data_IF_212821561193
#
_entry.id   IF_212821561193
#
_cell.length_a   1.000
_cell.length_b   1.000
_cell.length_c   1.000
_cell.angle_alpha   90.00
_cell.angle_beta   90.00
_cell.angle_gamma   90.00
#
_symmetry.space_group_name_H-M   'P 1'
#
loop_
_entity.id
_entity.type
_entity.pdbx_description
1 polymer ?
#
# COMPACT_ATOMS: atom_id res chain seq x y z
N UNK A 1 -32.28 33.10 -18.65
CA UNK A 1 -32.09 31.42 -18.14
C UNK A 1 -32.66 31.09 -16.97
N UNK A 2 -33.25 30.47 -16.78
CA UNK A 2 -33.98 29.78 -15.78
C UNK A 2 -32.89 29.15 -14.96
N UNK A 3 -32.70 29.29 -13.66
CA UNK A 3 -31.97 28.93 -12.38
C UNK A 3 -32.35 27.56 -12.39
N UNK A 4 -31.57 26.33 -13.26
CA UNK A 4 -31.76 25.19 -13.10
C UNK A 4 -30.75 24.58 -12.09
N UNK A 5 -30.32 25.04 -11.05
CA UNK A 5 -29.86 24.86 -9.98
C UNK A 5 -30.87 23.34 -9.14
N UNK A 6 -30.34 22.65 -9.06
CA UNK A 6 -30.72 21.71 -8.18
C UNK A 6 -30.65 22.01 -6.29
N UNK A 7 -32.53 21.89 -6.45
CA UNK A 7 -32.98 22.02 -4.62
C UNK A 7 -32.51 21.37 -4.26
N UNK A 8 -31.67 21.92 -3.14
CA UNK A 8 -30.80 21.01 -2.25
C UNK A 8 -31.24 20.40 -1.32
N UNK A 9 -32.99 21.36 -1.11
CA UNK A 9 -33.48 20.30 0.34
C UNK A 9 -34.29 18.83 -0.85
N UNK A 10 -34.13 18.62 -1.70
CA UNK A 10 -34.63 17.55 -2.48
C UNK A 10 -33.43 16.85 -2.58
N UNK A 11 -32.74 17.04 -2.76
CA UNK A 11 -31.21 16.28 -3.04
C UNK A 11 -30.69 15.74 -1.62
N UNK A 12 -30.78 16.37 -0.79
CA UNK A 12 -30.79 16.27 0.56
C UNK A 12 -31.76 15.25 1.14
N UNK A 13 -33.05 15.20 0.65
CA UNK A 13 -34.35 14.00 0.90
C UNK A 13 -33.82 12.48 -0.04
N UNK A 14 -33.50 12.93 -1.13
CA UNK A 14 -33.29 11.69 -1.74
C UNK A 14 -32.21 10.68 -0.65
N UNK A 15 -31.35 11.50 -0.56
CA UNK A 15 -29.97 10.54 0.50
C UNK A 15 -30.39 9.83 1.68
N UNK A 16 -31.52 10.75 2.26
CA UNK A 16 -32.22 10.53 3.48
C UNK A 16 -32.83 8.95 3.08
N UNK A 17 -33.76 9.02 2.15
CA UNK A 17 -34.22 7.63 1.42
C UNK A 17 -33.36 6.43 1.25
N UNK A 18 -32.34 6.68 0.30
CA UNK A 18 -31.37 5.64 -0.05
C UNK A 18 -30.65 5.45 1.50
N UNK A 19 -30.39 6.15 2.15
CA UNK A 19 -29.80 5.68 3.49
C UNK A 19 -30.81 4.78 4.40
N UNK A 20 -31.93 5.39 4.41
CA UNK A 20 -33.26 4.55 5.08
C UNK A 20 -33.10 3.00 4.63
N UNK A 21 -33.43 3.02 3.38
CA UNK A 21 -33.03 1.58 2.24
C UNK A 21 -32.50 0.52 2.50
N UNK A 22 -31.25 1.13 2.09
CA UNK A 22 -29.98 0.40 2.59
C UNK A 22 -30.01 -0.11 3.82
N UNK A 23 -30.54 0.80 4.94
CA UNK A 23 -29.51 0.30 6.36
C UNK A 23 -30.70 -0.23 7.04
N UNK A 24 -32.33 -0.31 6.19
CA UNK A 24 -33.43 -1.11 6.67
C UNK A 24 -32.92 -2.82 7.46
N UNK A 25 -33.82 -3.24 8.48
CA UNK A 25 -33.92 -4.67 8.45
C UNK A 25 -33.94 -5.40 7.40
N UNK A 26 -32.85 -6.77 7.19
CA UNK A 26 -32.66 -7.43 6.04
C UNK A 26 -32.16 -6.87 4.77
N UNK A 27 -31.88 -5.25 4.71
CA UNK A 27 -30.94 -5.03 3.66
C UNK A 27 -29.34 -5.44 4.40
N UNK A 28 -28.61 -4.87 2.98
CA UNK A 28 -26.95 -4.94 2.89
C UNK A 28 -26.30 -4.37 4.24
N UNK A 29 -26.55 -2.78 4.61
CA UNK A 29 -26.03 -2.45 5.48
C UNK A 29 -27.17 -2.19 6.63
N UNK A 30 -27.68 -3.22 7.29
CA UNK A 30 -29.02 -3.16 8.43
C UNK A 30 -27.62 -2.53 9.35
N UNK A 31 -28.34 -1.28 10.43
CA UNK A 31 -27.84 -1.49 11.27
C UNK A 31 -28.17 -1.99 12.38
N UNK A 32 -27.79 -2.47 13.39
CA UNK A 32 -28.03 -2.95 14.67
C UNK A 32 -27.18 -2.44 16.00
N UNK A 33 -28.34 -2.99 17.26
CA UNK A 33 -27.49 -1.79 18.41
C UNK A 33 -26.95 -3.03 18.92
N UNK A 34 -25.32 -2.81 19.43
CA UNK A 34 -24.40 -3.41 19.66
C UNK A 34 -23.52 -3.13 21.28
N UNK A 35 -24.19 -4.00 21.92
CA UNK A 35 -23.10 -3.32 23.22
C UNK A 35 -21.45 -3.38 23.07
N UNK A 36 -20.74 -2.78 23.65
CA UNK A 36 -19.38 -2.84 23.23
C UNK A 36 -18.97 -2.11 24.50
N UNK A 37 -18.27 -2.28 25.54
CA UNK A 37 -17.51 -1.99 26.78
C UNK A 37 -18.37 -1.30 27.43
N UNK A 38 -19.93 -1.69 27.63
CA UNK A 38 -20.83 -0.98 28.35
C UNK A 38 -22.03 0.41 27.43
N UNK A 39 -21.32 0.32 26.16
CA UNK A 39 -21.51 1.47 25.52
C UNK A 39 -22.65 0.80 24.88
N UNK A 40 -23.40 1.45 23.86
CA UNK A 40 -24.50 1.06 22.58
C UNK A 40 -23.84 2.02 21.59
N UNK A 41 -23.22 0.62 20.61
CA UNK A 41 -23.09 1.28 19.08
C UNK A 41 -24.27 0.70 17.75
N UNK A 42 -24.28 1.74 17.23
CA UNK A 42 -25.15 0.95 15.81
C UNK A 42 -23.57 0.57 14.82
N UNK A 43 -23.89 -1.17 14.75
CA UNK A 43 -23.15 -1.55 13.80
C UNK A 43 -23.51 -1.90 12.85
N UNK A 44 -22.93 -2.56 11.46
CA UNK A 44 -23.36 -3.15 10.75
C UNK A 44 -23.34 -4.50 11.17
N UNK A 45 -24.81 -5.04 10.79
CA UNK A 45 -25.05 -6.90 11.09
C UNK A 45 -24.32 -7.94 10.27
N UNK A 46 -24.35 -7.19 8.83
CA UNK A 46 -23.61 -7.63 7.70
C UNK A 46 -22.19 -7.45 7.66
N UNK A 47 -21.26 -6.65 8.33
CA UNK A 47 -19.67 -7.09 8.39
C UNK A 47 -19.02 -8.45 8.67
N UNK A 48 -17.78 -8.28 7.81
CA UNK A 48 -17.04 -9.36 8.15
C UNK A 48 -16.44 -9.48 9.94
N UNK A 49 -16.75 -10.37 9.87
CA UNK A 49 -16.16 -11.03 11.66
C UNK A 49 -14.86 -10.45 12.32
N UNK A 50 -13.77 -10.75 11.03
CA UNK A 50 -12.67 -10.53 11.40
C UNK A 50 -12.08 -9.92 10.05
N UNK A 51 -10.77 -9.48 10.40
CA UNK A 51 -9.50 -8.77 9.36
C UNK A 51 -9.62 -9.48 8.17
N UNK A 52 -9.50 -10.94 8.59
CA UNK A 52 -8.90 -12.12 7.40
C UNK A 52 -9.74 -12.44 6.43
N UNK A 53 -11.01 -12.71 7.43
CA UNK A 53 -12.47 -12.97 6.37
C UNK A 53 -12.45 -11.73 5.30
N UNK A 54 -12.94 -10.69 5.70
CA UNK A 54 -12.65 -9.66 4.71
C UNK A 54 -11.45 -9.58 4.11
N UNK A 55 -10.52 -9.77 4.53
CA UNK A 55 -9.07 -9.71 3.35
C UNK A 55 -8.78 -10.67 2.17
N UNK A 56 -9.61 -11.48 2.44
CA UNK A 56 -9.99 -13.13 1.59
C UNK A 56 -11.16 -13.64 1.18
N UNK A 57 -12.03 -12.32 0.86
CA UNK A 57 -13.30 -12.41 0.29
C UNK A 57 -12.99 -12.39 -1.36
N UNK A 58 -11.75 -12.62 -2.15
CA UNK A 58 -11.69 -12.66 -3.47
C UNK A 58 -11.03 -13.81 -3.49
N UNK A 59 -10.43 -14.38 -2.63
CA UNK A 59 -9.43 -15.07 -2.57
C UNK A 59 -9.53 -16.78 -3.59
N UNK A 60 -10.57 -16.96 -3.62
CA UNK A 60 -11.12 -18.06 -4.63
C UNK A 60 -11.52 -17.53 -6.44
N UNK A 61 -12.25 -16.36 -6.26
CA UNK A 61 -12.85 -15.86 -7.21
C UNK A 61 -11.92 -14.92 -8.25
N UNK A 62 -10.79 -14.13 -7.46
CA UNK A 62 -10.05 -13.58 -8.34
C UNK A 62 -8.24 -14.45 -8.25
N UNK A 63 -8.29 -15.78 -7.77
CA UNK A 63 -6.86 -16.53 -8.06
C UNK A 63 -5.96 -16.18 -8.76
N UNK A 64 -6.61 -16.03 -10.38
CA UNK A 64 -5.47 -15.48 -11.39
C UNK A 64 -5.47 -14.14 -11.65
N UNK A 65 -5.99 -13.75 -10.73
CA UNK A 65 -5.98 -11.90 -11.01
C UNK A 65 -4.89 -11.36 -10.85
N UNK A 66 -4.03 -10.00 -10.99
CA UNK A 66 -2.83 -9.31 -10.70
C UNK A 66 -3.53 -9.03 -9.08
N UNK A 67 -2.95 -9.13 -7.93
CA UNK A 67 -3.11 -8.39 -6.36
C UNK A 67 -2.14 -7.39 -6.12
N UNK A 68 -0.82 -7.81 -6.39
CA UNK A 68 0.08 -6.85 -6.36
C UNK A 68 1.02 -6.89 -7.66
N UNK A 69 1.36 -5.58 -8.16
CA UNK A 69 2.47 -5.45 -8.82
C UNK A 69 3.57 -4.80 -8.35
N UNK A 70 4.44 -4.83 -7.62
CA UNK A 70 5.59 -3.57 -7.33
C UNK A 70 6.77 -4.03 -8.44
N UNK A 71 7.89 -3.59 -8.24
CA UNK A 71 9.47 -3.28 -9.07
C UNK A 71 10.01 -5.08 -9.27
N UNK A 72 9.81 -5.45 -7.73
CA UNK A 72 10.75 -6.72 -7.42
C UNK A 72 9.42 -8.14 -8.18
N UNK A 73 8.13 -8.16 -7.94
CA UNK A 73 6.72 -9.02 -8.14
C UNK A 73 5.52 -8.62 -8.41
N UNK A 74 5.30 -10.02 -9.67
CA UNK A 74 3.68 -9.50 -9.73
C UNK A 74 3.29 -10.78 -9.54
N UNK A 75 2.17 -10.35 -8.41
CA UNK A 75 1.60 -11.55 -7.57
C UNK A 75 -0.07 -11.73 -7.89
N UNK A 76 -0.82 -12.63 -8.15
CA UNK A 76 -1.84 -12.51 -8.25
C UNK A 76 -2.68 -12.58 -7.02
N UNK A 77 -3.94 -12.77 -6.63
CA UNK A 77 -4.68 -13.01 -5.53
C UNK A 77 -4.47 -14.57 -4.83
N UNK A 78 -4.56 -15.48 -5.29
CA UNK A 78 -3.78 -16.73 -5.11
C UNK A 78 -2.32 -17.15 -4.97
N UNK A 79 -1.43 -16.73 -6.02
CA UNK A 79 -0.32 -16.65 -5.28
C UNK A 79 0.18 -15.86 -3.59
N UNK A 80 -0.61 -14.26 -3.58
CA UNK A 80 -0.54 -13.81 -2.19
C UNK A 80 -0.95 -14.60 -1.06
N UNK A 81 -2.28 -15.16 -1.43
CA UNK A 81 -3.06 -16.03 0.04
C UNK A 81 -2.58 -17.19 -0.04
N UNK A 82 -1.64 -17.66 -1.37
CA UNK A 82 -1.07 -18.94 -1.17
C UNK A 82 0.81 -18.56 0.26
N UNK A 83 1.28 -17.66 -0.21
CA UNK A 83 2.03 -17.09 0.07
C UNK A 83 1.78 -16.64 1.52
N UNK A 84 1.03 -16.13 2.45
CA UNK A 84 0.26 -15.34 3.38
C UNK A 84 0.38 -17.13 4.47
N UNK A 85 -0.78 -17.91 3.76
CA UNK A 85 -1.02 -19.63 4.05
C UNK A 85 -0.01 -20.01 5.14
N UNK A 86 1.42 -20.24 3.73
CA UNK A 86 2.53 -20.61 4.04
C UNK A 86 3.52 -19.73 5.30
N UNK A 87 3.37 -18.36 5.61
CA UNK A 87 4.09 -17.46 6.11
C UNK A 87 3.62 -17.92 7.47
N UNK A 88 2.30 -17.76 7.28
CA UNK A 88 1.61 -18.36 8.51
C UNK A 88 1.99 -19.49 9.43
N UNK A 89 2.39 -20.62 8.70
CA UNK A 89 2.95 -21.74 9.18
C UNK A 89 4.18 -21.71 9.50
N UNK A 90 4.84 -20.85 9.16
CA UNK A 90 6.21 -20.47 9.30
C UNK A 90 6.39 -19.45 10.54
N UNK A 91 5.56 -18.62 11.05
CA UNK A 91 5.27 -17.60 12.11
C UNK A 91 4.72 -18.81 13.07
N UNK A 92 4.09 -19.52 13.05
CA UNK A 92 3.39 -20.66 14.06
C UNK A 92 4.31 -21.17 14.60
N UNK A 93 4.94 -22.04 13.80
CA UNK A 93 5.95 -23.05 13.74
C UNK A 93 7.14 -22.64 14.60
N UNK A 94 7.47 -21.48 14.18
CA UNK A 94 8.95 -21.23 14.59
C UNK A 94 9.21 -19.87 15.22
N UNK A 95 7.99 -18.61 15.80
CA UNK A 95 7.98 -18.44 16.33
C UNK A 95 6.68 -18.01 17.75
N UNK A 96 5.80 -19.82 17.44
CA UNK A 96 4.62 -19.43 18.25
C UNK A 96 3.62 -18.63 18.12
N UNK A 97 3.67 -18.09 17.16
CA UNK A 97 2.55 -17.20 16.42
C UNK A 97 1.45 -17.55 16.87
N UNK A 98 0.29 -17.25 17.77
CA UNK A 98 -0.96 -17.23 17.70
C UNK A 98 -1.98 -16.02 18.21
N UNK A 99 -3.10 -16.28 18.65
CA UNK A 99 -4.07 -15.27 18.87
C UNK A 99 -3.77 -14.20 19.59
N UNK A 100 -4.14 -13.28 19.70
CA UNK A 100 -3.25 -12.05 20.67
C UNK A 100 -1.40 -12.17 20.58
N UNK A 101 -0.84 -12.56 19.93
CA UNK A 101 0.56 -12.47 19.65
C UNK A 101 0.49 -11.40 18.86
N UNK A 102 1.19 -10.19 19.46
CA UNK A 102 2.05 -9.22 18.71
C UNK A 102 2.90 -9.50 17.51
N UNK A 103 2.75 -9.11 16.21
CA UNK A 103 3.72 -9.31 15.27
C UNK A 103 4.20 -8.01 14.59
N UNK A 104 5.47 -7.55 14.59
CA UNK A 104 5.88 -6.14 14.34
C UNK A 104 5.97 -6.29 12.83
N UNK A 105 5.61 -5.37 12.24
CA UNK A 105 6.30 -4.60 10.29
C UNK A 105 6.29 -3.71 10.83
N UNK A 106 7.98 -3.43 10.26
CA UNK A 106 8.82 -2.41 10.58
C UNK A 106 9.35 -2.30 8.73
N UNK A 107 8.81 -1.72 7.23
CA UNK A 107 9.00 -2.25 6.46
C UNK A 107 8.42 -0.73 5.34
N UNK A 108 8.60 -0.75 4.02
CA UNK A 108 8.57 0.11 2.99
C UNK A 108 6.92 -0.50 2.41
N UNK A 109 6.24 0.25 1.59
CA UNK A 109 5.43 -0.25 0.97
C UNK A 109 5.74 -1.52 -0.28
N UNK A 110 6.11 -2.36 0.14
CA UNK A 110 5.95 -3.69 -1.04
C UNK A 110 4.78 -5.20 -0.41
N UNK A 111 5.32 -5.97 -1.52
CA UNK A 111 4.32 -6.90 -1.79
C UNK A 111 4.90 -7.84 -0.58
N UNK A 112 5.91 -8.10 -0.04
CA UNK A 112 5.96 -8.80 1.50
C UNK A 112 5.27 -8.53 2.59
N UNK A 113 4.96 -6.90 2.74
CA UNK A 113 4.17 -6.62 3.61
C UNK A 113 2.90 -6.97 3.62
N UNK A 114 2.46 -6.93 2.62
CA UNK A 114 1.16 -6.99 2.41
C UNK A 114 1.04 -8.63 2.79
N UNK A 115 2.07 -9.95 2.02
CA UNK A 115 1.91 -11.14 2.87
C UNK A 115 1.53 -11.39 4.18
N UNK A 116 2.61 -10.56 5.02
CA UNK A 116 3.16 -10.35 6.26
C UNK A 116 1.89 -10.37 7.03
N UNK A 117 1.09 -9.24 6.71
CA UNK A 117 -0.37 -8.87 7.26
C UNK A 117 -1.78 -9.31 6.90
N UNK A 118 -1.38 -10.64 5.95
CA UNK A 118 -2.75 -11.38 5.86
C UNK A 118 -2.29 -12.57 6.97
N UNK A 119 -0.76 -13.06 6.41
CA UNK A 119 -0.80 -13.69 7.29
C UNK A 119 -0.48 -14.42 9.34
N UNK A 120 -0.62 -12.61 9.39
CA UNK A 120 -0.69 -12.09 10.96
C UNK A 120 -2.20 -12.22 11.07
N UNK A 121 -3.07 -11.83 10.18
CA UNK A 121 -4.48 -11.77 10.41
C UNK A 121 -5.14 -13.08 10.35
N UNK A 122 -4.20 -14.14 9.52
CA UNK A 122 -4.98 -15.60 9.28
C UNK A 122 -4.65 -15.97 10.71
N UNK A 123 -3.57 -15.92 11.43
CA UNK A 123 -3.23 -16.69 12.78
C UNK A 123 -4.33 -16.05 13.95
N UNK A 124 -4.98 -14.48 13.56
CA UNK A 124 -5.64 -14.12 14.66
C UNK A 124 -4.33 -13.47 15.85
N UNK A 125 -3.24 -12.87 14.85
CA UNK A 125 -2.32 -12.34 15.52
C UNK A 125 -2.33 -11.01 15.40
N UNK A 126 -2.15 -9.97 16.10
CA UNK A 126 -1.43 -8.36 15.99
C UNK A 126 -0.63 -8.24 15.17
N UNK A 127 -1.12 -7.06 13.89
CA UNK A 127 -0.30 -6.86 13.50
C UNK A 127 0.37 -5.41 14.28
N UNK A 128 1.84 -5.24 14.38
CA UNK A 128 2.08 -3.90 15.26
C UNK A 128 2.57 -3.06 14.02
N UNK A 129 1.92 -2.00 13.42
CA UNK A 129 2.44 -1.41 12.25
C UNK A 129 3.66 -0.33 12.88
N UNK A 130 4.65 -0.82 12.72
CA UNK A 130 6.12 0.54 13.24
C UNK A 130 6.02 1.51 12.00
N UNK A 131 5.97 2.75 12.10
CA UNK A 131 6.92 3.53 11.48
C UNK A 131 8.37 3.09 10.99
N UNK A 132 7.96 2.96 9.64
CA UNK A 132 9.31 2.48 8.73
C UNK A 132 10.52 3.85 8.38
N UNK A 133 10.12 5.39 8.94
CA UNK A 133 10.56 6.08 8.59
C UNK A 133 11.24 6.81 10.03
N UNK A 134 10.94 6.08 11.60
CA UNK A 134 11.44 6.28 12.87
C UNK A 134 12.88 6.24 12.46
N UNK A 135 13.84 7.22 13.12
CA UNK A 135 14.67 7.23 13.89
C UNK A 135 14.46 6.11 14.70
N UNK A 136 16.65 5.81 14.88
CA UNK A 136 16.42 4.25 15.49
C UNK A 136 16.03 4.47 17.21
N UNK A 137 15.99 5.76 18.00
CA UNK A 137 15.36 6.01 18.78
C UNK A 137 13.91 6.09 18.97
N UNK A 138 12.58 6.88 18.40
CA UNK A 138 11.95 6.45 17.74
C UNK A 138 11.39 4.69 18.04
N UNK A 139 11.83 4.45 17.33
CA UNK A 139 11.69 2.67 16.68
C UNK A 139 11.68 2.08 18.57
N UNK A 140 13.14 2.40 18.77
CA UNK A 140 13.44 1.50 20.37
C UNK A 140 12.17 1.93 21.39
N UNK A 141 11.53 3.32 21.20
CA UNK A 141 10.68 3.61 22.57
C UNK A 141 9.39 2.49 21.93
N UNK A 142 8.83 2.84 20.72
CA UNK A 142 7.69 2.15 20.23
C UNK A 142 7.89 0.66 20.42
N UNK A 143 8.89 0.07 20.45
CA UNK A 143 9.19 -1.58 20.51
C UNK A 143 8.70 -1.73 21.86
N UNK A 144 9.58 -0.62 22.77
CA UNK A 144 9.42 -0.99 24.26
C UNK A 144 8.13 -0.27 25.05
N UNK A 145 7.06 0.03 24.40
CA UNK A 145 6.02 0.59 24.76
C UNK A 145 5.23 -0.98 23.81
N UNK A 146 5.18 -1.17 23.03
CA UNK A 146 4.60 -2.22 22.07
C UNK A 146 4.79 -3.12 21.84
N UNK A 147 5.35 -4.46 22.84
CA UNK A 147 6.98 -5.32 22.30
C UNK A 147 6.11 -6.03 21.15
N UNK A 148 6.65 -7.01 20.05
CA UNK A 148 6.12 -7.80 19.44
C UNK A 148 7.31 -9.09 19.27
N UNK A 149 6.91 -10.38 19.34
CA UNK A 149 7.62 -11.61 19.48
C UNK A 149 8.46 -11.86 18.29
N UNK A 150 7.96 -11.34 17.46
CA UNK A 150 8.74 -11.24 16.23
C UNK A 150 8.68 -9.97 15.18
N UNK A 151 9.61 -9.27 14.51
CA UNK A 151 9.14 -8.43 13.82
C UNK A 151 9.91 -8.44 12.54
N UNK A 152 9.48 -8.70 11.54
CA UNK A 152 9.24 -8.60 9.38
C UNK A 152 9.60 -6.78 9.02
N UNK A 153 11.02 -6.83 8.94
CA UNK A 153 11.36 -5.68 8.52
C UNK A 153 12.00 -5.78 6.57
N UNK A 154 12.51 -4.57 6.38
CA UNK A 154 12.87 -4.69 5.06
C UNK A 154 14.62 -4.31 5.31
N UNK A 155 15.53 -4.95 4.62
CA UNK A 155 16.77 -5.12 5.12
C UNK A 155 17.40 -3.72 5.56
N UNK A 156 16.63 -2.73 5.10
CA UNK A 156 17.43 -1.28 5.53
C UNK A 156 16.64 -1.26 7.20
N UNK A 157 15.98 -1.59 7.07
CA UNK A 157 15.54 -1.45 8.59
C UNK A 157 15.41 -2.46 9.65
N UNK A 158 15.95 -3.92 9.02
CA UNK A 158 16.70 -4.45 9.74
C UNK A 158 18.33 -4.06 10.25
N UNK A 159 19.08 -3.25 9.56
CA UNK A 159 20.26 -2.44 9.72
C UNK A 159 19.98 -1.77 10.81
N UNK A 160 19.25 -0.89 11.01
CA UNK A 160 18.53 -0.26 12.40
C UNK A 160 17.88 -1.04 13.54
N UNK A 161 17.26 -2.00 13.48
CA UNK A 161 16.62 -2.89 14.64
C UNK A 161 17.61 -3.79 14.93
N UNK A 162 18.99 -3.70 14.27
CA UNK A 162 20.14 -4.77 15.39
C UNK A 162 20.87 -3.61 15.98
N UNK A 163 20.33 -2.38 15.92
CA UNK A 163 21.15 -1.22 16.86
C UNK A 163 20.51 -1.35 18.32
N UNK A 164 19.24 -2.13 18.33
CA UNK A 164 18.40 -1.67 19.52
C UNK A 164 18.58 -2.73 20.68
N UNK A 165 19.18 -2.74 21.42
CA UNK A 165 19.09 -3.62 22.65
C UNK A 165 18.03 -4.32 22.67
N UNK A 166 18.44 -5.81 23.01
CA UNK A 166 17.34 -7.03 23.15
C UNK A 166 16.19 -6.48 21.76
N UNK A 167 16.37 -6.41 20.63
CA UNK A 167 15.51 -6.25 19.90
C UNK A 167 15.01 -7.77 19.72
N UNK A 168 13.91 -7.73 19.38
CA UNK A 168 12.90 -8.89 18.95
C UNK A 168 13.37 -9.94 17.84
N UNK A 169 13.18 -11.16 17.43
CA UNK A 169 13.43 -11.88 16.76
C UNK A 169 13.28 -11.26 15.39
N UNK A 170 14.37 -10.60 14.57
CA UNK A 170 13.80 -10.60 13.07
C UNK A 170 13.43 -11.31 11.88
N UNK A 171 12.63 -11.05 10.92
CA UNK A 171 12.46 -11.63 9.83
C UNK A 171 12.93 -10.81 8.90
N UNK A 172 13.54 -11.32 7.97
CA UNK A 172 14.05 -9.87 6.70
C UNK A 172 13.18 -10.43 5.57
N UNK A 173 12.01 -9.43 4.98
CA UNK A 173 10.99 -9.08 4.17
C UNK A 173 11.71 -9.40 2.64
N UNK A 174 12.71 -9.37 2.31
CA UNK A 174 13.61 -9.67 0.99
C UNK A 174 14.98 -9.80 1.42
N UNK A 175 15.60 -10.92 0.66
CA UNK A 175 17.32 -10.90 0.74
C UNK A 175 17.72 -10.17 1.16
N UNK A 176 18.79 -9.51 1.92
CA UNK A 176 19.70 -8.40 2.10
C UNK A 176 21.06 -8.89 2.88
N UNK A 177 22.11 -7.92 3.28
CA UNK A 177 23.13 -8.83 4.18
C UNK A 177 22.76 -8.93 5.47
N UNK A 178 21.81 -8.87 5.99
CA UNK A 178 21.75 -9.45 7.25
C UNK A 178 21.35 -10.94 7.45
N UNK A 179 21.68 -11.35 8.38
CA UNK A 179 21.60 -12.98 9.02
C UNK A 179 20.27 -13.80 9.63
N UNK A 180 19.17 -12.54 9.05
CA UNK A 180 18.01 -12.70 9.70
C UNK A 180 17.78 -13.54 8.83
N UNK A 181 16.54 -14.86 9.18
CA UNK A 181 15.87 -15.48 8.23
C UNK A 181 15.35 -14.53 7.44
N UNK A 182 14.94 -14.90 5.72
CA UNK A 182 14.41 -14.04 4.51
C UNK A 182 12.89 -14.92 4.78
N UNK A 183 12.05 -14.01 4.68
CA UNK A 183 10.71 -14.50 4.72
C UNK A 183 10.28 -15.37 3.57
N UNK A 184 10.76 -14.99 2.69
CA UNK A 184 10.29 -15.84 1.00
C UNK A 184 11.08 -17.48 1.08
N UNK A 185 12.01 -17.47 2.17
CA UNK A 185 12.69 -18.71 2.18
C UNK A 185 12.00 -19.76 3.53
N UNK A 186 11.26 -18.71 3.97
CA UNK A 186 10.44 -19.14 4.94
C UNK A 186 8.72 -19.67 5.02
N UNK A 187 8.53 -19.06 3.43
CA UNK A 187 7.23 -19.67 2.92
C UNK A 187 7.45 -20.41 1.58
N UNK A 188 8.87 -21.01 1.21
CA UNK A 188 9.01 -21.68 0.67
C UNK A 188 9.24 -23.13 1.53
N UNK A 189 9.29 -23.37 2.60
CA UNK A 189 9.70 -24.21 3.23
C UNK A 189 8.72 -24.75 4.64
N UNK A 190 7.82 -23.84 4.52
CA UNK A 190 6.47 -23.74 5.65
C UNK A 190 5.84 -24.18 5.19
N UNK A 191 5.03 -25.25 5.58
CA UNK A 191 3.66 -25.83 5.50
C UNK A 191 2.31 -24.95 5.68
N UNK A 192 1.37 -24.85 5.64
CA UNK A 192 -0.21 -23.76 5.46
C UNK A 192 -0.62 -23.72 7.07
N UNK A 193 -0.17 -22.61 7.14
CA UNK A 193 -0.56 -22.14 8.69
C UNK A 193 -2.32 -22.34 9.08
N UNK A 194 -2.55 -22.52 10.23
CA UNK A 194 -4.02 -22.40 10.49
C UNK A 194 -4.42 -21.27 10.38
N UNK A 195 -6.12 -21.14 9.80
CA UNK A 195 -6.77 -20.21 10.08
C UNK A 195 -7.10 -20.05 11.71
N UNK A 196 -6.94 -19.12 12.25
CA UNK A 196 -7.70 -19.00 13.82
C UNK A 196 -8.77 -18.11 13.66
N UNK A 197 -9.85 -18.33 14.03
CA UNK A 197 -10.98 -17.57 14.24
C UNK A 197 -10.94 -16.65 15.62
N UNK A 198 -11.29 -15.57 15.58
CA UNK A 198 -11.00 -14.68 17.14
C UNK A 198 -12.28 -13.96 16.73
N UNK A 199 -12.41 -13.63 17.96
CA UNK A 199 -13.65 -12.45 18.12
C UNK A 199 -13.64 -11.14 17.53
N UNK A 200 -14.59 -10.45 17.11
CA UNK A 200 -14.19 -9.43 16.63
C UNK A 200 -14.16 -7.76 17.41
N UNK A 201 -14.07 -8.35 18.94
CA UNK A 201 -13.57 -7.31 19.95
C UNK A 201 -12.23 -7.60 19.65
N UNK A 202 -11.51 -8.65 19.31
CA UNK A 202 -10.16 -8.55 19.48
C UNK A 202 -9.26 -7.17 18.74
N UNK A 203 -8.22 -7.41 19.36
CA UNK A 203 -7.46 -6.35 18.93
C UNK A 203 -6.39 -7.21 17.36
N UNK A 204 -6.87 -6.46 16.44
CA UNK A 204 -6.25 -6.82 15.13
C UNK A 204 -4.54 -6.16 14.08
N UNK A 205 -4.95 -4.68 15.13
CA UNK A 205 -3.69 -4.15 14.44
C UNK A 205 -3.45 -3.18 15.71
N UNK A 206 -2.76 -2.37 15.66
CA UNK A 206 -1.68 -1.41 16.42
C UNK A 206 -1.10 -0.60 15.35
N UNK A 207 -1.35 0.51 15.40
CA UNK A 207 -0.92 1.74 14.41
C UNK A 207 -0.35 3.24 15.46
N UNK A 208 0.99 3.85 15.43
CA UNK A 208 1.12 4.66 15.91
C UNK A 208 0.91 5.88 15.82
N UNK A 209 0.12 6.44 16.32
CA UNK A 209 0.02 8.13 16.15
C UNK A 209 0.78 8.97 16.93
N UNK A 210 1.38 10.28 16.40
CA UNK A 210 2.38 11.30 16.96
C UNK A 210 1.54 12.09 18.38
N UNK A 211 1.23 11.67 19.56
CA UNK A 211 0.57 12.14 20.31
C UNK A 211 0.92 13.51 20.44
N UNK A 212 -0.01 14.24 21.05
CA UNK A 212 0.61 15.62 21.61
C UNK A 212 1.51 15.74 23.02
N UNK A 213 1.97 14.93 23.38
CA UNK A 213 2.09 14.30 24.90
C UNK A 213 4.08 13.65 24.61
N UNK A 214 4.62 13.86 22.71
CA UNK A 214 5.82 14.05 22.82
C UNK A 214 6.48 12.37 22.18
N UNK A 215 5.76 11.39 23.23
CA UNK A 215 5.70 9.88 22.39
C UNK A 215 5.18 9.65 21.54
N UNK A 216 5.03 9.04 20.56
CA UNK A 216 4.17 8.16 19.81
C UNK A 216 3.09 7.19 21.17
N UNK A 217 2.11 7.03 20.52
CA UNK A 217 1.02 5.74 21.49
C UNK A 217 0.75 5.34 20.12
N UNK A 218 0.63 3.84 20.49
CA UNK A 218 -0.48 2.53 20.08
C UNK A 218 -1.93 2.46 19.90
N UNK A 219 -2.36 2.88 18.99
CA UNK A 219 -3.87 2.86 18.66
C UNK A 219 -4.03 1.54 18.17
N UNK A 220 -4.91 0.77 19.51
CA UNK A 220 -5.21 -0.58 19.29
C UNK A 220 -6.67 -0.46 18.24
N UNK A 221 -6.65 -1.41 17.15
CA UNK A 221 -7.81 -1.36 16.59
C UNK A 221 -8.57 -2.61 16.49
N UNK A 222 -9.35 -2.86 16.64
CA UNK A 222 -10.05 -4.12 16.87
C UNK A 222 -10.63 -4.77 15.79
N UNK A 223 -11.03 -5.93 15.34
CA UNK A 223 -11.55 -6.47 14.15
C UNK A 223 -12.75 -5.41 13.89
N UNK A 224 -13.66 -5.59 14.88
CA UNK A 224 -14.77 -4.68 14.41
C UNK A 224 -14.73 -3.61 14.06
N UNK A 225 -13.87 -2.90 14.83
CA UNK A 225 -13.48 -1.49 13.95
C UNK A 225 -12.87 -1.24 12.65
N UNK A 226 -12.19 -2.02 12.10
CA UNK A 226 -11.76 -2.32 10.70
C UNK A 226 -12.81 -2.51 9.64
N UNK A 227 -13.51 -3.68 10.01
CA UNK A 227 -14.20 -4.44 9.29
C UNK A 227 -15.86 -3.18 9.40
N UNK A 228 -15.65 -2.63 10.16
CA UNK A 228 -17.01 -1.95 10.52
C UNK A 228 -16.58 -0.15 9.30
N UNK A 229 -15.50 0.02 8.89
CA UNK A 229 -14.53 1.26 8.33
C UNK A 229 -14.94 0.74 6.59
N UNK A 230 -14.32 -0.81 6.44
CA UNK A 230 -14.50 -0.71 5.06
C UNK A 230 -16.04 -0.86 4.42
N UNK A 231 -16.99 -1.81 5.39
CA UNK A 231 -18.38 -1.45 5.37
C UNK A 231 -19.44 -0.15 5.32
N UNK A 232 -18.53 0.70 5.86
CA UNK A 232 -19.28 2.18 5.64
C UNK A 232 -18.20 2.66 3.87
N UNK A 233 -17.34 2.15 3.83
CA UNK A 233 -16.61 2.74 2.71
C UNK A 233 -17.58 2.03 1.53
N UNK A 234 -17.99 1.06 1.61
CA UNK A 234 -19.34 -0.14 0.83
C UNK A 234 -20.45 0.99 0.74
N UNK A 235 -20.61 1.44 1.62
CA UNK A 235 -21.91 1.78 2.52
C UNK A 235 -22.20 3.13 1.48
N UNK A 236 -20.98 3.77 1.30
CA UNK A 236 -20.98 5.33 0.59
C UNK A 236 -21.08 5.10 -0.93
N UNK A 237 -20.13 4.11 -1.57
CA UNK A 237 -20.08 3.83 -2.46
C UNK A 237 -21.75 3.36 -3.29
N UNK A 238 -21.84 2.69 -2.70
CA UNK A 238 -23.46 1.97 -2.69
C UNK A 238 -24.33 3.31 -2.81
N UNK A 239 -24.45 3.87 -2.07
CA UNK A 239 -25.33 4.94 -1.83
C UNK A 239 -25.12 6.05 -2.90
N UNK A 240 -23.76 5.84 -3.55
CA UNK A 240 -23.73 7.26 -4.87
C UNK A 240 -24.19 6.15 -6.18
N UNK A 241 -24.37 5.09 -6.44
CA UNK A 241 -24.47 4.53 -7.27
C UNK A 241 -26.33 4.27 -6.96
N UNK A 242 -27.43 4.52 -5.94
CA UNK A 242 -28.43 4.31 -5.92
C UNK A 242 -28.74 5.60 -6.20
N UNK A 243 -28.09 6.73 -5.97
CA UNK A 243 -28.30 8.04 -5.86
C UNK A 243 -28.46 7.93 -7.70
N UNK A 244 -26.98 7.76 -8.34
CA UNK A 244 -27.08 8.17 -9.68
C UNK A 244 -28.33 7.22 -10.13
N UNK A 245 -28.46 5.83 -9.93
CA UNK A 245 -29.55 5.21 -10.45
C UNK A 245 -31.25 5.89 -10.45
N UNK A 246 -31.61 6.98 -9.60
CA UNK A 246 -32.52 7.04 -9.18
C UNK A 246 -32.15 8.85 -10.36
N UNK A 247 -30.75 9.16 -10.42
CA UNK A 247 -30.69 10.43 -10.85
C UNK A 247 -31.18 10.53 -12.73
N UNK A 248 -30.60 9.23 -12.92
CA UNK A 248 -29.85 8.98 -14.48
C UNK A 248 -31.49 7.74 -15.21
N UNK A 249 -32.10 7.26 -14.09
CA UNK A 249 -33.06 6.42 -14.60
C UNK A 249 -32.31 4.70 -14.87
N UNK A 250 -31.11 4.55 -14.40
CA UNK A 250 -30.08 3.37 -15.11
C UNK A 250 -30.57 2.38 -13.90
N UNK A 251 -31.13 1.45 -14.36
CA UNK A 251 -31.11 0.37 -12.75
C UNK A 251 -29.46 0.15 -12.32
N UNK A 252 -29.55 -0.19 -10.85
CA UNK A 252 -28.48 0.09 -10.13
C UNK A 252 -27.84 -0.84 -10.36
N UNK A 253 -28.61 -2.54 -10.65
CA UNK A 253 -27.71 -3.54 -10.95
C UNK A 253 -26.35 -3.42 -12.08
N UNK A 254 -27.14 -2.64 -13.53
CA UNK A 254 -26.76 -1.93 -14.26
C UNK A 254 -25.32 -0.89 -14.15
N UNK A 255 -25.43 -0.12 -13.24
CA UNK A 255 -24.63 0.91 -13.02
C UNK A 255 -23.25 0.07 -12.37
N UNK A 256 -24.02 -1.14 -11.74
CA UNK A 256 -22.61 -1.33 -10.10
C UNK A 256 -21.71 -2.55 -11.60
N UNK A 257 -22.40 -3.19 -12.32
CA UNK A 257 -21.68 -3.94 -13.75
C UNK A 257 -20.53 -3.38 -14.55
N UNK A 258 -20.66 -1.89 -14.56
CA UNK A 258 -19.84 -0.92 -15.05
C UNK A 258 -18.96 -0.27 -13.79
N UNK A 259 -18.76 -0.60 -12.86
CA UNK A 259 -17.90 -0.25 -11.85
C UNK A 259 -16.54 -0.77 -11.84
N UNK A 260 -15.78 0.06 -12.18
CA UNK A 260 -14.54 -0.69 -12.38
C UNK A 260 -14.13 -1.46 -11.35
N UNK A 261 -13.22 -2.36 -11.05
CA UNK A 261 -12.29 -3.04 -10.40
C UNK A 261 -11.42 -1.85 -9.71
N UNK A 262 -11.27 -1.63 -8.56
CA UNK A 262 -10.10 -0.05 -8.27
C UNK A 262 -8.97 -0.53 -8.01
N UNK A 263 -8.17 -0.07 -8.72
CA UNK A 263 -6.18 -0.04 -8.96
C UNK A 263 -5.57 0.93 -7.93
N UNK A 264 -5.08 1.12 -7.17
CA UNK A 264 -4.12 2.05 -6.39
C UNK A 264 -2.65 2.19 -6.53
N UNK A 265 -2.24 3.31 -6.75
CA UNK A 265 -0.89 3.36 -6.81
C UNK A 265 -0.61 3.99 -5.45
N UNK A 266 0.09 3.24 -4.58
CA UNK A 266 -0.04 2.89 -2.85
C UNK A 266 1.19 4.03 -2.76
N UNK A 267 0.99 5.17 -2.32
CA UNK A 267 1.97 6.05 -1.39
C UNK A 267 1.94 6.32 -0.40
N UNK A 268 0.33 6.34 0.35
CA UNK A 268 0.33 6.21 1.68
C UNK A 268 1.26 5.50 2.17
N UNK A 269 1.70 5.37 3.43
CA UNK A 269 2.72 4.23 3.48
C UNK A 269 1.53 3.50 4.42
N UNK A 270 2.23 2.06 4.25
CA UNK A 270 1.46 0.97 5.34
C UNK A 270 1.01 0.85 6.29
N UNK A 271 2.30 1.75 7.61
CA UNK A 271 2.19 2.00 8.84
C UNK A 271 0.98 3.00 9.30
N UNK A 272 0.49 3.40 8.27
CA UNK A 272 -0.14 4.74 8.27
C UNK A 272 -1.96 4.75 7.92
N UNK A 273 -3.31 4.81 8.74
CA UNK A 273 -3.97 4.39 8.56
C UNK A 273 -4.67 4.83 7.22
N UNK A 274 -4.23 5.65 6.32
CA UNK A 274 -4.40 5.84 4.97
C UNK A 274 -3.69 4.54 4.41
N UNK A 275 -2.87 4.09 4.45
CA UNK A 275 -2.08 3.63 3.44
C UNK A 275 -3.40 1.98 3.76
N UNK A 276 -3.56 1.74 5.23
CA UNK A 276 -4.42 0.70 4.95
C UNK A 276 -5.52 0.69 4.64
N UNK A 277 -6.49 1.90 4.80
CA UNK A 277 -7.87 2.01 4.23
C UNK A 277 -7.36 1.97 2.27
N UNK A 278 -6.74 2.60 1.85
CA UNK A 278 -6.72 2.55 0.51
C UNK A 278 -6.17 0.71 0.33
N UNK A 279 -5.21 -0.19 0.84
CA UNK A 279 -5.21 -1.42 0.53
C UNK A 279 -6.83 -2.18 0.99
N UNK A 280 -7.34 -2.02 1.97
CA UNK A 280 -8.46 -2.38 1.73
C UNK A 280 -9.87 -2.41 0.96
N UNK A 281 -9.94 -1.17 0.48
CA UNK A 281 -10.71 -0.62 -0.45
C UNK A 281 -10.25 -1.55 -1.62
N UNK A 282 -9.28 -1.26 -1.89
CA UNK A 282 -8.87 -2.00 -3.33
C UNK A 282 -8.81 -3.58 -3.11
N UNK A 283 -8.65 -4.32 -2.41
CA UNK A 283 -8.51 -5.95 -2.26
C UNK A 283 -10.26 -5.77 -2.04
N UNK A 284 -11.02 -5.23 -1.44
CA UNK A 284 -12.36 -5.74 -1.45
C UNK A 284 -13.01 -5.27 -2.04
N UNK A 285 -12.62 -4.73 -3.45
CA UNK A 285 -13.13 -4.99 -4.95
C UNK A 285 -12.51 -5.54 -5.79
N UNK A 286 -11.61 -6.49 -5.27
CA UNK A 286 -10.67 -7.67 -6.45
C UNK A 286 -9.62 -6.82 -7.29
N UNK A 287 -9.62 -5.68 -7.21
CA UNK A 287 -8.39 -4.49 -7.65
C UNK A 287 -6.93 -4.92 -7.53
N UNK A 288 -6.14 -4.06 -7.80
CA UNK A 288 -4.67 -3.81 -8.12
C UNK A 288 -4.10 -2.91 -7.16
N UNK A 289 -2.88 -3.37 -6.38
CA UNK A 289 -2.15 -2.56 -5.61
C UNK A 289 -1.00 -2.16 -6.25
N UNK A 290 -0.52 -1.75 -6.53
CA UNK A 290 1.01 -1.69 -6.61
C UNK A 290 1.87 -0.27 -6.06
N UNK A 291 2.82 -0.61 -5.07
CA UNK A 291 3.38 -0.46 -3.89
C UNK A 291 4.53 0.31 -4.56
N UNK A 292 4.47 1.79 -4.13
CA UNK A 292 5.38 2.51 -4.36
C UNK A 292 6.62 2.71 -2.80
N UNK A 293 7.21 1.80 -2.73
CA UNK A 293 8.08 1.96 -1.84
C UNK A 293 8.78 3.68 -1.71
N UNK A 294 9.07 4.20 -2.40
CA UNK A 294 9.65 5.65 -2.45
C UNK A 294 8.90 6.36 -3.35
N UNK A 295 8.26 7.83 -3.24
CA UNK A 295 7.81 8.85 -3.76
C UNK A 295 9.21 9.72 -4.22
N UNK A 296 9.68 9.49 -5.71
CA UNK A 296 10.26 10.16 -6.85
C UNK A 296 10.01 10.53 -8.11
N UNK A 297 9.83 11.95 -8.36
CA UNK A 297 9.73 12.48 -10.05
C UNK A 297 10.04 11.32 -10.84
N UNK A 298 11.40 10.91 -11.04
CA UNK A 298 11.80 9.98 -11.73
C UNK A 298 11.06 8.66 -12.14
N UNK A 299 9.99 8.49 -10.91
CA UNK A 299 8.70 7.13 -11.13
C UNK A 299 7.98 7.08 -12.13
N UNK A 300 7.54 8.48 -12.67
CA UNK A 300 6.40 8.65 -13.00
C UNK A 300 6.76 8.65 -14.84
N UNK A 301 8.35 8.13 -15.54
CA UNK A 301 8.49 7.90 -16.82
C UNK A 301 8.09 5.92 -16.94
N UNK A 302 8.58 5.38 -15.66
CA UNK A 302 8.90 3.94 -16.24
C UNK A 302 7.50 2.79 -15.84
N UNK A 303 5.93 3.74 -15.35
CA UNK A 303 5.19 2.93 -15.38
C UNK A 303 4.12 3.55 -15.99
N UNK A 304 4.29 4.76 -17.00
CA UNK A 304 3.37 5.14 -17.82
C UNK A 304 3.25 3.66 -19.04
N UNK A 305 4.44 2.89 -19.08
CA UNK A 305 4.25 1.86 -20.10
C UNK A 305 3.52 0.51 -19.65
N UNK A 306 3.31 0.19 -18.31
CA UNK A 306 2.28 -0.99 -17.49
C UNK A 306 1.15 -0.17 -17.56
N UNK A 307 0.28 -0.31 -18.91
CA UNK A 307 -1.40 -0.07 -18.79
C UNK A 307 -1.46 -0.93 -17.60
N UNK A 308 -2.27 -0.24 -16.52
CA UNK A 308 -2.85 -0.78 -15.31
C UNK A 308 -4.51 -1.44 -16.15
N UNK A 309 -4.39 -2.59 -15.68
CA UNK A 309 -5.83 -2.80 -16.13
C UNK A 309 -7.62 -2.31 -15.16
N UNK A 310 -8.25 -1.27 -15.96
CA UNK A 310 -9.32 -0.17 -14.89
C UNK A 310 -9.60 1.19 -15.46
N UNK A 311 -8.27 1.70 -16.40
CA UNK A 311 -7.98 2.94 -16.73
C UNK A 311 -8.94 3.40 -17.81
N UNK A 312 -10.07 3.37 -17.88
CA UNK A 312 -10.67 4.00 -19.12
C UNK A 312 -10.53 5.72 -19.17
N UNK A 313 -9.94 6.17 -18.89
CA UNK A 313 -9.77 7.88 -19.39
C UNK A 313 -8.87 8.21 -20.71
N UNK A 314 -9.47 8.94 -21.11
CA UNK A 314 -8.98 9.55 -22.19
C UNK A 314 -7.35 9.74 -22.58
N UNK A 315 -6.37 9.66 -22.93
CA UNK A 315 -5.03 10.38 -22.71
C UNK A 315 -4.87 11.84 -22.55
N UNK A 316 -4.36 11.90 -21.28
CA UNK A 316 -3.95 13.20 -21.27
C UNK A 316 -2.39 13.61 -21.55
N UNK A 317 -2.87 14.05 -22.97
CA UNK A 317 -1.20 14.33 -23.62
C UNK A 317 -2.24 15.40 -24.75
N UNK A 318 -2.84 15.86 -25.04
CA UNK A 318 -2.74 17.57 -25.20
C UNK A 318 -3.62 18.53 -24.96
N UNK A 319 -3.14 19.22 -24.19
CA UNK A 319 -3.30 20.63 -24.00
C UNK A 319 -2.64 21.14 -22.88
N UNK A 320 -1.22 21.49 -23.06
CA UNK A 320 -0.18 22.47 -22.39
C UNK A 320 0.25 23.17 -23.62
N UNK A 321 -0.66 24.33 -24.58
CA UNK A 321 -0.71 25.44 -25.16
C UNK A 321 -0.09 26.53 -23.89
N UNK A 322 1.32 26.24 -23.75
CA UNK A 322 1.50 27.32 -23.06
C UNK A 322 1.79 28.88 -23.79
N UNK A 323 0.63 29.56 -23.55
CA UNK A 323 0.93 30.82 -23.47
C UNK A 323 2.24 31.48 -23.17
N UNK A 324 3.60 31.99 -23.41
CA UNK A 324 4.38 32.36 -23.14
C UNK A 324 4.18 34.34 -23.51
N UNK A 325 3.48 34.93 -22.47
CA UNK A 325 3.49 36.36 -22.93
C UNK A 325 4.70 36.41 -21.75
N UNK A 326 5.67 37.02 -22.71
CA UNK A 326 6.58 37.83 -22.67
C UNK A 326 7.79 37.78 -23.32
N UNK A 327 7.96 38.24 -24.41
CA UNK A 327 8.95 39.61 -24.83
C UNK A 327 8.72 40.16 -26.83
N UNK A 328 8.22 41.16 -26.91
CA UNK A 328 8.38 42.24 -28.31
C UNK A 328 9.50 42.50 -27.92
N UNK A 329 10.22 42.46 -28.64
CA UNK A 329 11.61 43.54 -29.73
C UNK A 329 11.28 42.94 -30.90
N UNK A 330 11.00 43.89 -31.40
CA UNK A 330 10.86 44.17 -33.40
C UNK A 330 11.96 44.02 -33.81
N UNK A 331 12.33 44.09 -35.04
CA UNK A 331 13.15 43.87 -36.21
C UNK A 331 14.62 43.82 -36.18
N UNK A 332 14.91 42.29 -36.62
CA UNK A 332 15.46 42.34 -37.42
C UNK A 332 15.45 43.08 -39.17
N UNK A 333 16.21 43.84 -38.95
CA UNK A 333 16.26 44.42 -40.75
C UNK A 333 18.50 44.45 -41.07
N UNK A 334 18.64 43.76 -42.16
CA UNK A 334 19.83 43.16 -42.37
C UNK A 334 20.29 44.55 -43.05
N UNK A 335 21.58 44.97 -42.83
CA UNK A 335 22.69 45.91 -44.07
C UNK A 335 23.80 45.44 -43.26
N UNK A 336 24.72 44.79 -44.27
CA UNK A 336 25.67 45.52 -44.66
C UNK A 336 27.02 46.23 -44.09
N UNK A 337 27.93 45.77 -43.42
CA UNK A 337 29.46 46.39 -43.85
C UNK A 337 30.44 45.90 -43.32
N UNK A 338 31.24 45.21 -44.08
CA UNK A 338 32.79 45.18 -43.58
C UNK A 338 33.53 46.05 -42.67
N UNK A 339 34.75 45.17 -41.75
CA UNK A 339 36.26 45.34 -42.22
C UNK A 339 36.58 44.82 -40.94
N UNK A 340 38.00 44.43 -41.78
CA UNK A 340 39.48 44.53 -40.54
C UNK A 340 39.57 42.92 -39.54
N UNK A 341 40.70 42.03 -39.48
CA UNK A 341 41.58 42.03 -39.40
C UNK A 341 42.53 42.27 -38.33
N UNK A 342 43.88 40.80 -38.43
CA UNK A 342 44.48 40.87 -37.00
C UNK A 342 44.36 40.22 -36.03
N UNK A 343 44.68 38.74 -35.24
CA UNK A 343 45.86 38.56 -35.10
C UNK A 343 46.19 37.91 -33.84
N UNK A 344 46.46 36.84 -34.35
CA UNK A 344 47.56 35.57 -33.15
C UNK A 344 46.73 34.61 -32.02
N UNK A 345 47.61 33.66 -32.19
CA UNK A 345 48.40 32.55 -31.42
C UNK A 345 47.25 32.10 -30.01
N UNK A 346 47.26 31.15 -29.40
CA UNK A 346 46.97 30.37 -28.16
C UNK A 346 46.65 28.84 -28.39
N UNK A 347 47.48 27.87 -27.55
CA UNK A 347 47.51 26.66 -27.98
C UNK A 347 46.99 26.12 -27.21
N UNK A 348 47.00 24.58 -27.26
CA UNK A 348 46.86 23.43 -26.85
C UNK A 348 45.55 23.24 -25.89
N UNK A 349 44.45 21.62 -26.50
CA UNK A 349 44.71 20.80 -26.37
C UNK A 349 44.37 19.50 -24.96
N UNK A 350 43.07 19.53 -25.62
CA UNK A 350 42.81 17.89 -24.64
C UNK A 350 42.03 17.13 -25.49
N UNK A 351 42.55 15.78 -25.48
CA UNK A 351 41.88 14.57 -26.25
C UNK A 351 41.61 13.92 -25.61
N UNK A 352 40.49 13.11 -25.91
CA UNK A 352 39.55 12.19 -25.76
C UNK A 352 39.95 10.68 -25.98
N UNK A 353 39.59 9.70 -25.09
CA UNK A 353 39.53 8.45 -25.36
C UNK A 353 40.11 7.18 -26.30
N UNK A 354 40.75 6.00 -25.37
CA UNK A 354 39.84 4.94 -25.58
C UNK A 354 40.78 3.59 -25.36
N UNK A 355 40.36 2.79 -25.10
CA UNK A 355 40.22 1.23 -25.81
C UNK A 355 41.42 0.67 -24.78
N UNK A 356 41.76 -0.28 -23.45
CA UNK A 356 42.07 -1.92 -24.26
C UNK A 356 42.96 -2.31 -24.34
N UNK A 357 43.61 -3.59 -24.05
CA UNK A 357 43.94 -4.73 -24.19
C UNK A 357 44.47 -5.82 -23.22
N UNK A 358 43.85 -6.73 -23.19
CA UNK A 358 44.29 -8.32 -22.19
C UNK A 358 45.54 -8.88 -22.71
N UNK A 359 46.53 -9.18 -21.91
CA UNK A 359 47.15 -10.68 -21.67
C UNK A 359 47.78 -10.77 -20.66
N UNK A 360 47.34 -12.64 -20.37
CA UNK A 360 48.19 -13.84 -20.54
C UNK A 360 49.62 -13.17 -19.18
N UNK A 361 49.93 -14.00 -18.23
CA UNK A 361 50.17 -15.88 -18.04
C UNK A 361 50.42 -15.90 -16.75
N UNK A 362 49.54 -17.42 -16.39
CA UNK A 362 50.72 -18.21 -15.91
C UNK A 362 51.71 -18.10 -14.86
N UNK A 363 52.28 -18.55 -13.82
CA UNK A 363 52.51 -20.00 -12.99
C UNK A 363 52.60 -19.69 -11.65
N UNK A 364 52.68 -20.68 -10.98
CA UNK A 364 52.90 -21.10 -9.58
C UNK A 364 54.77 -20.84 -9.11
N UNK A 365 55.28 -20.79 -7.44
CA UNK A 365 56.04 -21.59 -6.68
C UNK A 365 56.07 -21.12 -5.64
N UNK A 366 55.44 -22.42 -4.73
CA UNK A 366 55.99 -22.34 -3.29
C UNK A 366 57.14 -23.07 -3.63
N UNK A 367 58.04 -22.83 -2.61
CA UNK A 367 58.73 -24.08 -1.72
C UNK A 367 58.91 -23.46 -0.32
N UNK A 368 58.52 -24.38 0.63
CA UNK A 368 59.63 -25.01 1.62
C UNK A 368 59.69 -24.19 2.57
N UNK A 369 59.73 -23.99 4.68
CA UNK A 369 60.41 -24.96 5.58
C UNK A 369 59.08 -25.51 6.25
#
# INVERSE_FOLDING_TARGET
MSDTSPDGTAVMKTYREIEAALTAPGAAFELVNLEVDGDVFPVYRNAADNLYDMLSVHDADHADVVMIADDDRVMTYGAVHEAARRFAGGLAQRYGVGPGTRVGIMMANRAAYVVALIAITRLGAVAVLYNSRATPTEARQAMEDVPSEVVVADGKRAGLLVLIDNAPPLIVGDPDESEAPVMWDLIRWSPEGPHRRVAPDNTCLILFTSGTSGSAKGAMLTHRCITSVVKNMEFVAETNLEFASRNYGIPVDDLRAYSPRLSTLLVYPLFHVSGIASIMTVMNSGGVIVPMPRWERVYRRRRRTQRLPGHLGPDVADHAGAGDHRRRRRSGNRTDRRTSIEGRHGDHRIPECSRGNRAELRRNLVPNR
#
